data_IF_901020751094
#
_entry.id   IF_901020751094
#
_cell.length_a   1.000
_cell.length_b   1.000
_cell.length_c   1.000
_cell.angle_alpha   90.00
_cell.angle_beta   90.00
_cell.angle_gamma   90.00
#
_symmetry.space_group_name_H-M   'P 1'
#
loop_
_entity.id
_entity.type
_entity.pdbx_description
1 polymer ?
#
# COMPACT_ATOMS: atom_id res chain seq x y z
N UNK A 1 9.28 -10.47 -14.57
CA UNK A 1 8.57 -9.56 -13.18
C UNK A 1 8.78 -10.11 -11.65
N UNK A 2 9.11 -9.37 -10.91
CA UNK A 2 9.91 -9.50 -9.53
C UNK A 2 8.92 -9.11 -8.38
N UNK A 3 8.24 -9.85 -7.72
CA UNK A 3 7.25 -9.91 -6.45
C UNK A 3 8.27 -9.11 -5.49
N UNK A 4 8.13 -7.99 -4.73
CA UNK A 4 8.64 -7.75 -3.53
C UNK A 4 7.64 -7.14 -2.40
N UNK A 5 7.84 -7.94 -0.98
CA UNK A 5 6.99 -7.57 -0.08
C UNK A 5 7.70 -6.33 0.59
N UNK A 6 7.41 -4.77 1.06
CA UNK A 6 7.79 -4.35 1.70
C UNK A 6 7.17 -3.72 2.60
N UNK A 7 7.83 -3.87 4.37
CA UNK A 7 7.35 -4.06 5.56
C UNK A 7 7.85 -3.48 6.16
N UNK A 8 7.24 -2.58 7.25
CA UNK A 8 7.86 -2.31 8.67
C UNK A 8 7.16 -3.19 9.90
N UNK A 9 7.84 -4.27 10.62
CA UNK A 9 6.96 -4.70 11.55
C UNK A 9 7.85 -4.14 13.03
N UNK A 10 7.00 -4.06 13.90
CA UNK A 10 7.69 -4.46 15.72
C UNK A 10 8.66 -6.11 15.53
N UNK A 11 9.39 -5.91 16.72
CA UNK A 11 9.74 -7.40 17.30
C UNK A 11 8.55 -8.81 17.52
N UNK A 12 7.56 -8.30 17.36
CA UNK A 12 6.16 -9.46 17.75
C UNK A 12 5.78 -9.23 16.59
N UNK A 13 6.26 -9.10 15.38
CA UNK A 13 5.74 -8.79 13.87
C UNK A 13 4.18 -7.72 14.07
N UNK A 14 3.96 -6.79 14.82
CA UNK A 14 3.29 -6.39 14.68
C UNK A 14 3.28 -4.92 13.47
N UNK A 15 2.20 -4.76 13.16
CA UNK A 15 2.40 -3.96 11.61
C UNK A 15 1.40 -2.99 11.58
N UNK A 16 0.49 -2.86 12.60
CA UNK A 16 -0.78 -1.69 12.67
C UNK A 16 -1.58 -1.87 13.93
N UNK A 17 -2.27 -0.99 14.59
CA UNK A 17 -3.30 -0.78 15.31
C UNK A 17 -4.19 0.14 15.04
N UNK A 18 -5.65 -0.11 15.19
CA UNK A 18 -6.82 0.77 14.46
C UNK A 18 -6.77 1.12 13.42
N UNK A 19 -6.07 0.80 12.62
CA UNK A 19 -6.28 1.05 10.93
C UNK A 19 -5.16 2.11 10.97
N UNK A 20 -3.87 2.16 11.50
CA UNK A 20 -2.47 3.01 11.76
C UNK A 20 -1.89 2.36 11.66
N UNK A 21 -0.46 3.10 11.80
CA UNK A 21 0.93 2.54 12.43
C UNK A 21 0.87 2.65 13.63
N UNK A 22 1.42 2.00 14.91
CA UNK A 22 1.34 2.56 16.22
C UNK A 22 2.38 3.37 16.61
N UNK A 23 3.42 3.89 15.67
CA UNK A 23 4.46 4.68 15.45
C UNK A 23 4.48 5.55 14.61
N UNK A 24 5.15 6.87 15.22
CA UNK A 24 5.54 7.80 14.46
C UNK A 24 6.94 7.58 13.97
N UNK A 25 7.65 6.87 13.14
CA UNK A 25 8.54 7.52 12.49
C UNK A 25 8.92 7.36 11.02
N UNK A 26 9.53 8.69 10.56
CA UNK A 26 9.65 9.34 9.81
C UNK A 26 10.57 8.97 8.85
N UNK A 27 12.15 8.07 9.78
CA UNK A 27 13.15 7.78 8.52
C UNK A 27 12.38 6.47 7.88
N UNK A 28 11.54 5.42 8.35
CA UNK A 28 11.02 4.42 7.73
C UNK A 28 10.44 4.93 6.61
N UNK A 29 9.28 5.69 6.59
CA UNK A 29 8.64 6.13 5.44
C UNK A 29 9.66 7.06 4.13
N UNK A 30 10.77 7.38 4.94
CA UNK A 30 11.37 8.18 3.72
C UNK A 30 12.43 6.45 3.02
N UNK A 31 12.35 5.99 3.85
CA UNK A 31 12.95 4.54 3.02
C UNK A 31 12.01 3.75 2.25
N UNK A 32 10.64 3.90 2.83
CA UNK A 32 9.90 3.16 1.75
C UNK A 32 9.42 4.02 0.78
N UNK A 33 9.43 5.52 0.34
CA UNK A 33 9.48 6.66 -0.52
C UNK A 33 10.35 5.95 -1.26
N UNK A 34 11.46 5.79 -1.07
CA UNK A 34 12.97 5.54 -1.82
C UNK A 34 12.82 4.09 -2.12
N UNK A 35 12.45 3.27 -1.66
CA UNK A 35 12.25 1.80 -2.31
C UNK A 35 11.18 1.45 -3.31
N UNK A 36 10.30 2.41 -2.84
CA UNK A 36 9.27 2.22 -4.11
C UNK A 36 9.01 3.10 -5.19
N UNK A 37 9.61 4.39 -5.04
CA UNK A 37 9.98 5.24 -6.27
C UNK A 37 9.79 4.80 -7.32
N UNK A 38 8.39 5.46 -8.38
CA UNK A 38 8.71 4.91 -9.97
C UNK A 38 8.63 3.44 -10.28
N UNK A 39 8.17 2.51 -9.03
CA UNK A 39 7.87 1.28 -8.98
C UNK A 39 5.91 1.15 -9.01
N UNK A 40 5.12 0.15 -9.59
CA UNK A 40 3.47 -0.57 -8.58
C UNK A 40 3.53 -0.71 -7.44
N UNK A 41 2.64 0.07 -7.07
CA UNK A 41 2.55 -0.56 -5.08
C UNK A 41 1.07 -1.30 -5.51
N UNK A 42 1.11 -2.49 -5.07
CA UNK A 42 -0.18 -2.99 -4.71
C UNK A 42 -0.24 -3.00 -2.96
N UNK A 43 -1.85 -2.56 -2.46
CA UNK A 43 -1.86 -2.52 -1.54
C UNK A 43 -3.47 -2.90 -1.03
N UNK A 44 -4.15 -3.04 -0.10
CA UNK A 44 -5.50 -3.36 0.19
C UNK A 44 -6.21 -1.98 0.59
N UNK A 45 -7.40 -2.19 0.30
CA UNK A 45 -8.33 -0.92 0.58
C UNK A 45 -8.10 -0.39 1.84
N UNK A 46 -8.27 -1.02 2.85
CA UNK A 46 -8.06 -0.47 4.36
C UNK A 46 -6.82 0.05 4.32
N UNK A 47 -5.53 -0.14 3.87
CA UNK A 47 -4.04 0.45 4.11
C UNK A 47 -3.80 1.41 3.49
N UNK A 48 -4.68 1.74 2.28
CA UNK A 48 -4.94 2.86 1.48
C UNK A 48 -6.09 3.76 2.25
N UNK A 49 -6.95 3.77 2.53
CA UNK A 49 -7.87 4.51 3.59
C UNK A 49 -6.82 4.63 4.71
N UNK A 50 -6.27 4.14 5.25
CA UNK A 50 -5.62 4.83 6.72
C UNK A 50 -4.57 5.69 5.96
N UNK A 51 -3.54 5.54 4.45
CA UNK A 51 -2.87 6.18 3.71
C UNK A 51 -3.54 7.59 3.29
N UNK A 52 -4.39 7.56 3.11
CA UNK A 52 -5.71 8.69 2.36
C UNK A 52 -5.64 9.84 1.32
N UNK A 53 -4.80 9.10 0.69
CA UNK A 53 -3.92 10.08 -0.45
C UNK A 53 -3.10 8.95 -1.44
N UNK A 54 -3.73 9.04 -2.58
CA UNK A 54 -2.10 8.88 -3.95
C UNK A 54 -1.15 9.26 -3.58
N UNK A 55 -0.19 8.35 -3.84
CA UNK A 55 1.22 8.34 -3.04
C UNK A 55 1.89 8.83 -4.77
N UNK A 56 2.41 9.91 -4.81
CA UNK A 56 2.85 10.77 -5.97
C UNK A 56 4.21 9.52 -6.34
N UNK A 57 4.41 10.03 -7.93
CA UNK A 57 5.59 8.84 -8.75
C UNK A 57 5.61 7.35 -8.58
N UNK A 58 4.50 6.62 -8.57
CA UNK A 58 3.99 5.58 -8.09
C UNK A 58 2.33 5.21 -8.45
N UNK A 59 2.81 4.17 -9.66
CA UNK A 59 0.88 3.75 -10.24
C UNK A 59 0.72 2.70 -8.65
N UNK A 60 -0.35 3.19 -8.31
CA UNK A 60 -1.21 3.37 -7.05
C UNK A 60 -2.51 1.68 -7.43
N UNK A 61 -2.15 0.51 -6.71
CA UNK A 61 -2.96 -0.27 -7.19
C UNK A 61 -3.89 -1.04 -6.01
N UNK A 62 -4.56 -0.77 -5.55
CA UNK A 62 -5.85 -0.88 -4.53
C UNK A 62 -6.94 -2.46 -5.07
N UNK A 63 -6.27 -3.11 -3.77
CA UNK A 63 -7.00 -4.47 -3.74
C UNK A 63 -8.16 -4.18 -2.91
N UNK A 64 -9.53 -4.73 -3.78
CA UNK A 64 -10.54 -4.59 -3.00
C UNK A 64 -11.77 -5.52 -3.37
N UNK A 65 -12.54 -6.34 -3.06
CA UNK A 65 -13.69 -7.46 -3.20
C UNK A 65 -15.01 -6.37 -3.72
N UNK A 66 -15.18 -5.52 -3.00
CA UNK A 66 -16.19 -4.85 -3.11
C UNK A 66 -16.19 -3.96 -4.94
N UNK A 67 -17.07 -4.60 -5.36
CA UNK A 67 -16.20 -4.19 -7.29
C UNK A 67 -16.90 -2.73 -7.43
N UNK A 68 -18.21 -2.01 -6.57
CA UNK A 68 -18.55 -1.09 -6.88
C UNK A 68 -17.39 0.58 -6.04
N UNK A 69 -16.16 -0.03 -5.60
CA UNK A 69 -15.07 0.82 -4.89
C UNK A 69 -14.32 1.17 -6.22
N UNK A 70 -15.09 2.93 -6.17
CA UNK A 70 -14.22 3.41 -7.12
C UNK A 70 -13.23 5.00 -5.90
N UNK A 71 -12.31 5.03 -6.33
CA UNK A 71 -11.38 6.13 -6.19
C UNK A 71 -10.30 6.84 -7.21
N UNK A 72 -10.59 8.40 -7.43
CA UNK A 72 -9.90 8.52 -8.83
C UNK A 72 -8.20 8.53 -8.29
N UNK A 73 -7.41 8.59 -9.11
CA UNK A 73 -5.76 8.10 -9.39
C UNK A 73 -5.29 7.02 -8.99
N UNK A 74 -6.30 6.40 -8.67
CA UNK A 74 -5.42 4.58 -8.58
C UNK A 74 -6.10 3.52 -9.11
N UNK A 75 -5.50 2.49 -9.73
CA UNK A 75 -6.05 1.40 -10.40
C UNK A 75 -6.73 0.77 -9.27
N UNK A 76 -7.91 -0.21 -9.66
CA UNK A 76 -8.71 -0.83 -8.57
C UNK A 76 -8.61 -2.60 -9.51
N UNK A 77 -7.91 -3.39 -8.60
CA UNK A 77 -7.84 -4.87 -8.80
C UNK A 77 -8.91 -5.46 -7.23
N UNK A 78 -9.25 -6.61 -8.40
CA UNK A 78 -10.55 -7.18 -7.61
C UNK A 78 -9.90 -8.74 -6.78
N UNK A 79 -8.80 -8.96 -7.50
CA UNK A 79 -7.76 -10.06 -6.31
C UNK A 79 -6.35 -9.98 -6.75
N UNK A 80 -5.81 -10.47 -5.94
CA UNK A 80 -4.15 -10.77 -6.15
C UNK A 80 -3.82 -10.53 -7.81
N UNK A 81 -4.36 -11.87 -8.23
CA UNK A 81 -3.93 -12.42 -9.61
C UNK A 81 -4.24 -10.65 -10.83
N UNK A 82 -5.28 -10.58 -10.51
CA UNK A 82 -5.70 -9.26 -11.56
C UNK A 82 -4.67 -7.64 -11.30
N UNK A 83 -4.06 -8.25 -9.87
CA UNK A 83 -2.98 -7.24 -9.80
C UNK A 83 -1.89 -7.20 -10.07
N UNK A 84 -1.18 -8.16 -10.62
CA UNK A 84 0.15 -8.97 -10.85
C UNK A 84 -0.38 -8.88 -12.88
N UNK A 85 -1.01 -8.89 -13.15
CA UNK A 85 -1.50 -8.51 -14.72
C UNK A 85 -0.77 -7.05 -15.03
#
# INVERSE_FOLDING_TARGET
MRLSLVVAMAENRALGVANRLPWHLPADLKHFRALTMGHPIIMGRKTFDSIGRVLPGRRNIVVTRNPEYVKPGVTIAHSLDEAFD
#
